data_IF_945599259033
#
_entry.id   IF_945599259033
#
_cell.length_a   1.000
_cell.length_b   1.000
_cell.length_c   1.000
_cell.angle_alpha   90.00
_cell.angle_beta   90.00
_cell.angle_gamma   90.00
#
_symmetry.space_group_name_H-M   'P 1'
#
loop_
_entity.id
_entity.type
_entity.pdbx_description
1 polymer ?
#
# COMPACT_ATOMS: atom_id res chain seq x y z
N UNK A 1 18.85 -8.24 -15.35
CA UNK A 1 18.77 -7.30 -14.28
C UNK A 1 16.98 -6.73 -14.57
N UNK A 2 17.21 -6.18 -15.61
CA UNK A 2 15.43 -5.31 -15.91
C UNK A 2 14.70 -6.92 -15.92
N UNK A 3 15.15 -7.63 -17.36
CA UNK A 3 14.33 -8.87 -18.04
C UNK A 3 14.12 -9.56 -16.98
N UNK A 4 14.18 -9.58 -15.57
CA UNK A 4 13.60 -10.28 -14.55
C UNK A 4 12.46 -9.61 -13.80
N UNK A 5 12.89 -8.10 -13.56
CA UNK A 5 11.45 -7.31 -13.32
C UNK A 5 10.40 -7.97 -14.17
N UNK A 6 10.60 -7.47 -15.81
CA UNK A 6 9.27 -7.41 -16.24
C UNK A 6 8.62 -8.92 -16.36
N UNK A 7 9.80 -10.34 -16.48
CA UNK A 7 9.56 -11.69 -16.20
C UNK A 7 8.44 -12.24 -14.58
N UNK A 8 8.72 -10.82 -13.76
CA UNK A 8 7.93 -10.99 -12.62
C UNK A 8 6.56 -10.81 -12.55
N UNK A 9 6.65 -9.18 -13.18
CA UNK A 9 5.45 -8.80 -13.72
C UNK A 9 4.12 -9.49 -14.65
N UNK A 10 5.30 -10.11 -15.16
CA UNK A 10 4.38 -11.18 -16.81
C UNK A 10 3.47 -11.80 -15.60
N UNK A 11 3.81 -12.46 -14.58
CA UNK A 11 3.17 -13.31 -13.88
C UNK A 11 1.36 -12.93 -13.66
N UNK A 12 0.20 -13.53 -14.52
CA UNK A 12 -0.61 -13.33 -13.98
C UNK A 12 -1.18 -13.04 -12.44
N UNK A 13 -0.55 -13.85 -12.05
CA UNK A 13 -0.98 -13.50 -10.02
C UNK A 13 -0.64 -11.96 -9.34
N UNK A 14 0.83 -12.03 -9.92
CA UNK A 14 1.01 -10.77 -9.61
C UNK A 14 0.34 -9.49 -9.69
N UNK A 15 0.47 -9.10 -11.25
CA UNK A 15 -1.02 -8.54 -11.94
C UNK A 15 -1.88 -8.32 -11.15
N UNK A 16 -2.76 -9.55 -11.09
CA UNK A 16 -4.14 -9.23 -10.02
C UNK A 16 -3.74 -9.01 -8.91
N UNK A 17 -2.51 -9.43 -7.51
CA UNK A 17 -2.93 -9.05 -6.33
C UNK A 17 -2.43 -7.35 -6.32
N UNK A 18 -1.30 -7.20 -7.49
CA UNK A 18 -1.66 -5.63 -7.52
C UNK A 18 -2.62 -4.56 -7.59
N UNK A 19 -3.58 -5.30 -9.10
CA UNK A 19 -4.81 -4.41 -9.00
C UNK A 19 -5.77 -4.46 -8.13
N UNK A 20 -5.87 -5.62 -7.52
CA UNK A 20 -6.62 -5.87 -6.32
C UNK A 20 -6.61 -4.62 -5.25
N UNK A 21 -4.74 -4.96 -4.96
CA UNK A 21 -4.52 -4.27 -3.76
C UNK A 21 -4.67 -2.51 -3.60
N UNK A 22 -4.50 -2.41 -5.43
CA UNK A 22 -4.51 -0.51 -5.81
C UNK A 22 -6.04 -0.33 -5.82
N UNK A 23 -7.25 -0.80 -6.13
CA UNK A 23 -8.40 -0.85 -6.65
C UNK A 23 -8.63 0.50 -5.39
N UNK A 24 -8.89 1.82 -5.82
CA UNK A 24 -9.33 3.27 -5.42
C UNK A 24 -8.85 3.38 -4.38
N UNK A 25 -6.99 3.67 -5.00
CA UNK A 25 -5.95 4.57 -4.29
C UNK A 25 -5.58 5.18 -5.45
N UNK A 26 -4.29 5.82 -4.92
CA UNK A 26 -3.46 6.60 -5.89
C UNK A 26 -2.29 5.74 -5.64
N UNK A 27 -2.13 5.52 -7.24
CA UNK A 27 -0.53 4.93 -7.20
C UNK A 27 0.35 5.67 -7.32
N UNK A 28 1.91 5.62 -6.72
CA UNK A 28 3.05 5.54 -7.52
C UNK A 28 3.60 4.48 -7.74
N UNK A 29 4.40 4.28 -9.31
CA UNK A 29 5.68 3.63 -9.52
C UNK A 29 7.44 4.35 -9.91
N UNK A 30 7.68 3.89 -9.13
CA UNK A 30 9.32 3.87 -8.83
C UNK A 30 10.02 3.58 -10.01
N UNK A 31 10.69 3.67 -10.70
CA UNK A 31 11.42 3.88 -11.89
C UNK A 31 12.83 3.18 -12.01
N UNK A 32 13.91 2.96 -12.44
CA UNK A 32 15.47 3.04 -12.71
C UNK A 32 15.91 3.82 -12.87
N UNK A 33 15.49 4.73 -13.60
CA UNK A 33 15.64 5.81 -14.21
C UNK A 33 15.85 7.15 -13.02
N UNK A 34 16.70 7.82 -13.33
CA UNK A 34 17.35 9.28 -12.38
C UNK A 34 16.79 10.02 -12.84
N UNK A 35 16.26 11.11 -12.26
CA UNK A 35 15.89 12.60 -12.55
C UNK A 35 17.90 13.23 -12.40
N UNK A 36 17.54 14.54 -13.11
CA UNK A 36 18.85 15.45 -13.08
C UNK A 36 18.97 15.46 -12.06
N UNK A 37 18.22 15.99 -10.81
CA UNK A 37 18.79 16.05 -8.94
C UNK A 37 19.20 14.29 -8.49
N UNK A 38 19.87 13.26 -9.18
CA UNK A 38 20.31 12.43 -9.07
C UNK A 38 19.39 11.39 -8.23
N UNK A 39 18.06 11.55 -7.85
CA UNK A 39 17.08 10.73 -7.34
C UNK A 39 16.53 10.27 -8.08
N UNK A 40 15.71 8.83 -7.98
CA UNK A 40 14.95 7.84 -8.53
C UNK A 40 13.88 8.53 -8.88
N UNK A 41 13.26 8.16 -10.58
CA UNK A 41 12.04 8.51 -10.82
C UNK A 41 10.59 7.80 -10.16
N UNK A 42 10.10 9.24 -9.86
CA UNK A 42 8.70 8.21 -9.18
C UNK A 42 7.08 8.86 -10.22
N UNK A 43 6.90 8.08 -10.46
CA UNK A 43 5.65 8.30 -11.52
C UNK A 43 4.15 8.09 -10.56
N UNK A 44 3.81 9.53 -10.41
CA UNK A 44 2.13 9.12 -9.85
C UNK A 44 0.83 10.17 -10.44
N UNK A 45 1.82 10.44 -11.47
CA UNK A 45 0.54 11.52 -12.69
C UNK A 45 0.77 10.75 -13.86
N UNK A 46 0.06 10.73 -14.99
CA UNK A 46 -0.22 10.20 -16.56
C UNK A 46 -1.16 11.58 -16.71
N UNK A 47 -0.49 12.29 -18.16
CA UNK A 47 -1.51 13.96 -18.56
C UNK A 47 -1.89 14.22 -17.53
N UNK A 48 -1.46 14.87 -16.10
CA UNK A 48 -1.99 15.47 -15.31
C UNK A 48 -3.02 14.70 -14.33
N UNK A 49 -3.35 13.47 -14.51
CA UNK A 49 -3.75 12.46 -14.14
C UNK A 49 -3.30 11.93 -12.68
N UNK A 50 -3.82 11.61 -11.67
CA UNK A 50 -3.51 10.51 -10.86
C UNK A 50 -3.26 9.34 -11.63
N UNK A 51 -2.20 8.53 -11.16
CA UNK A 51 -2.44 7.34 -11.56
C UNK A 51 -3.19 6.17 -10.62
N UNK A 52 -4.22 5.17 -11.35
CA UNK A 52 -4.61 3.88 -10.57
C UNK A 52 -4.34 3.14 -11.18
N UNK A 53 -4.60 1.96 -10.82
CA UNK A 53 -4.58 0.26 -11.35
C UNK A 53 -5.83 -0.17 -10.63
N UNK A 54 -7.20 -0.86 -11.59
CA UNK A 54 -8.22 -1.39 -10.79
C UNK A 54 -8.24 -2.74 -11.60
N UNK A 55 -7.35 -3.16 -13.01
CA UNK A 55 -7.49 -4.16 -13.82
C UNK A 55 -6.20 -4.45 -13.67
N UNK A 56 -5.55 -5.89 -13.77
CA UNK A 56 -4.56 -6.30 -14.22
C UNK A 56 -3.63 -6.06 -15.94
N UNK A 57 -4.54 -5.28 -16.36
CA UNK A 57 -3.86 -4.84 -17.88
C UNK A 57 -3.62 -3.37 -17.73
N UNK A 58 -4.15 -2.82 -16.60
CA UNK A 58 -3.33 -1.35 -15.83
C UNK A 58 -2.04 -1.35 -15.98
N UNK A 59 -0.92 -2.95 -15.78
CA UNK A 59 0.22 -2.96 -14.98
C UNK A 59 0.21 -3.01 -16.41
N UNK A 60 -0.02 -3.65 -17.25
CA UNK A 60 1.02 -3.74 -18.65
C UNK A 60 0.44 -2.36 -19.21
N UNK A 61 -0.40 -1.65 -19.41
CA UNK A 61 -0.27 -0.54 -19.38
C UNK A 61 0.73 0.22 -19.16
N UNK A 62 0.90 0.17 -17.65
CA UNK A 62 2.03 1.03 -16.74
C UNK A 62 3.37 0.92 -18.02
N UNK A 63 3.59 -0.78 -18.27
CA UNK A 63 5.31 -1.16 -18.17
C UNK A 63 5.14 -0.80 -19.42
N UNK A 64 4.34 -0.89 -20.92
CA UNK A 64 4.37 -0.73 -22.19
C UNK A 64 4.80 1.12 -21.85
N UNK A 65 3.83 2.32 -21.83
CA UNK A 65 3.65 3.44 -21.28
C UNK A 65 5.11 4.22 -21.37
N UNK A 66 5.58 3.46 -20.32
CA UNK A 66 6.79 4.15 -19.25
C UNK A 66 7.90 3.59 -19.61
N UNK A 67 7.90 2.42 -20.40
CA UNK A 67 8.91 1.31 -20.57
C UNK A 67 10.77 2.23 -20.47
N UNK A 68 10.89 3.62 -20.76
CA UNK A 68 11.93 4.32 -21.19
C UNK A 68 12.41 4.34 -20.02
N UNK A 69 11.73 4.49 -18.93
CA UNK A 69 11.75 5.05 -17.58
C UNK A 69 12.37 3.96 -16.48
N UNK A 70 12.03 2.92 -17.30
CA UNK A 70 12.12 1.37 -16.59
C UNK A 70 11.52 1.25 -15.52
N UNK A 71 10.12 1.06 -15.32
CA UNK A 71 9.00 0.84 -14.16
C UNK A 71 9.96 -0.48 -13.54
N UNK A 72 9.85 -0.28 -11.84
CA UNK A 72 10.42 -1.52 -11.28
C UNK A 72 9.65 -1.57 -9.91
N UNK A 73 8.77 -0.81 -8.78
CA UNK A 73 8.10 -0.80 -7.79
C UNK A 73 6.93 -0.36 -8.25
N UNK A 74 5.63 -0.89 -7.76
CA UNK A 74 4.10 -0.27 -7.67
C UNK A 74 4.28 0.17 -6.17
N UNK A 75 3.70 0.97 -6.20
CA UNK A 75 3.29 1.54 -4.11
C UNK A 75 1.90 2.14 -4.63
N UNK A 76 0.81 1.90 -3.34
CA UNK A 76 -0.35 2.62 -3.75
C UNK A 76 -0.67 3.44 -2.01
N UNK A 77 -1.22 3.91 -2.06
CA UNK A 77 -1.48 5.00 -0.84
C UNK A 77 -2.39 4.59 0.01
N UNK A 78 -1.83 4.50 1.53
CA UNK A 78 -3.09 3.56 2.65
C UNK A 78 -4.24 4.16 2.45
N UNK A 79 -4.46 5.31 2.29
CA UNK A 79 -6.06 6.26 1.77
C UNK A 79 -6.42 5.39 0.89
N UNK A 80 -7.90 4.80 0.92
CA UNK A 80 -9.17 4.56 -0.02
C UNK A 80 -10.01 5.80 -0.25
N UNK A 81 -10.23 6.18 -1.93
CA UNK A 81 -11.12 7.42 -2.49
C UNK A 81 -12.41 7.34 -2.90
N UNK A 82 -13.03 7.96 -2.89
CA UNK A 82 -14.52 8.19 -3.59
C UNK A 82 -14.12 8.10 -5.14
N UNK A 83 -13.22 9.30 -5.28
CA UNK A 83 -13.08 9.38 -6.68
C UNK A 83 -11.08 10.07 -6.52
N UNK A 84 -10.69 9.80 -7.90
CA UNK A 84 -9.48 9.81 -8.12
C UNK A 84 -9.47 10.06 -9.86
N UNK A 85 -9.62 11.38 -10.06
CA UNK A 85 -9.78 11.60 -11.05
C UNK A 85 -8.86 12.96 -11.35
N UNK A 86 -8.17 13.90 -10.56
CA UNK A 86 -7.76 14.97 -10.50
C UNK A 86 -6.81 14.87 -9.36
N UNK A 87 -5.58 15.95 -9.46
CA UNK A 87 -4.87 16.30 -8.53
C UNK A 87 -5.55 16.80 -6.69
N UNK A 88 -6.69 17.75 -7.31
CA UNK A 88 -7.35 17.90 -5.83
C UNK A 88 -7.89 16.69 -5.26
N UNK A 89 -8.65 15.62 -5.76
CA UNK A 89 -8.90 14.35 -5.42
C UNK A 89 -8.35 14.06 -4.67
N UNK A 90 -6.93 13.59 -5.02
CA UNK A 90 -5.70 12.91 -3.91
C UNK A 90 -5.56 13.70 -2.92
N UNK A 91 -5.61 14.82 -2.73
CA UNK A 91 -5.41 15.76 -1.67
C UNK A 91 -6.62 16.05 -0.60
N UNK A 92 -7.55 16.17 -1.09
CA UNK A 92 -8.90 16.37 -0.29
C UNK A 92 -9.20 14.99 1.15
N UNK A 93 -8.37 15.14 1.57
CA UNK A 93 -8.08 14.37 3.05
C UNK A 93 -9.75 13.95 3.82
N UNK A 94 -10.52 15.31 3.70
CA UNK A 94 -11.64 15.10 4.48
C UNK A 94 -13.05 14.53 4.03
N UNK A 95 -13.05 15.18 2.56
CA UNK A 95 -14.02 14.03 1.78
C UNK A 95 -14.14 13.37 1.17
N UNK A 96 -12.92 13.11 -0.03
CA UNK A 96 -12.90 12.52 -0.66
C UNK A 96 -12.36 11.06 -0.04
N UNK A 97 -11.75 10.84 1.10
CA UNK A 97 -11.34 9.95 1.54
C UNK A 97 -12.19 9.45 2.72
N UNK A 98 -12.75 7.79 1.83
CA UNK A 98 -13.47 6.82 2.96
C UNK A 98 -12.80 6.27 3.44
N UNK A 99 -11.76 5.71 3.82
CA UNK A 99 -11.32 4.64 4.14
C UNK A 99 -9.44 4.24 4.35
N UNK A 100 -9.18 4.26 5.54
CA UNK A 100 -7.60 3.99 5.12
C UNK A 100 -7.41 2.59 6.00
N UNK A 101 -6.00 1.62 4.89
CA UNK A 101 -5.70 0.58 5.44
C UNK A 101 -4.67 1.12 6.55
N UNK A 102 -4.48 0.07 8.01
CA UNK A 102 -4.23 0.35 8.90
C UNK A 102 -2.66 -0.76 8.63
N UNK A 103 -1.89 -0.41 8.90
CA UNK A 103 -0.41 -1.34 9.22
C UNK A 103 0.72 -0.72 10.19
N UNK A 104 1.11 -2.15 10.33
CA UNK A 104 2.65 -1.93 11.39
C UNK A 104 3.77 -2.22 10.46
N UNK A 105 4.80 -1.13 9.99
CA UNK A 105 5.37 -1.67 9.37
C UNK A 105 6.80 -2.06 10.32
N UNK A 106 7.52 -3.68 10.37
CA UNK A 106 8.41 -3.93 10.86
C UNK A 106 9.53 -4.00 10.02
N UNK A 107 10.30 -2.50 10.30
CA UNK A 107 11.85 -2.39 9.51
C UNK A 107 12.67 -3.45 9.89
N UNK A 108 13.38 -3.98 9.48
CA UNK A 108 14.56 -5.20 9.86
C UNK A 108 15.48 -5.70 8.76
N UNK A 109 16.41 -6.64 8.88
CA UNK A 109 17.20 -6.90 8.06
C UNK A 109 16.89 -8.71 7.46
N UNK A 110 17.51 -8.69 6.54
CA UNK A 110 16.70 -10.15 5.82
C UNK A 110 17.22 -11.46 7.33
N UNK A 111 18.47 -11.01 7.21
CA UNK A 111 19.37 -12.30 8.74
C UNK A 111 18.18 -11.96 10.20
N UNK A 112 17.63 -11.27 10.51
CA UNK A 112 16.37 -10.93 11.51
C UNK A 112 15.19 -11.79 11.21
N UNK A 113 14.97 -12.47 10.18
CA UNK A 113 13.80 -12.69 9.61
C UNK A 113 13.40 -13.39 10.67
N UNK A 114 13.62 -14.27 11.74
CA UNK A 114 12.90 -14.89 13.00
C UNK A 114 12.39 -14.28 13.91
N UNK A 115 13.32 -13.18 13.99
CA UNK A 115 13.08 -12.12 14.77
C UNK A 115 11.91 -11.03 14.46
N UNK A 116 11.78 -10.97 13.39
CA UNK A 116 10.30 -9.88 12.56
C UNK A 116 8.75 -11.03 12.58
N UNK A 117 9.41 -12.21 12.20
CA UNK A 117 8.23 -12.74 12.39
C UNK A 117 7.64 -12.73 14.22
N UNK A 118 8.71 -12.77 15.04
CA UNK A 118 8.31 -12.96 16.49
C UNK A 118 7.49 -11.73 16.39
N UNK A 119 8.32 -10.36 16.35
CA UNK A 119 7.59 -9.32 16.63
C UNK A 119 5.88 -9.06 15.97
N UNK A 120 5.90 -9.50 14.55
CA UNK A 120 4.45 -9.79 13.93
C UNK A 120 3.57 -11.01 14.50
N UNK A 121 3.87 -11.62 14.91
CA UNK A 121 3.51 -12.62 15.76
C UNK A 121 2.82 -11.82 17.44
N UNK A 122 3.10 -10.82 17.95
CA UNK A 122 2.55 -10.40 18.79
C UNK A 122 2.06 -9.42 18.32
N UNK A 123 2.21 -8.98 17.49
CA UNK A 123 0.90 -7.62 17.03
C UNK A 123 -0.29 -8.43 16.40
N UNK A 124 -0.29 -9.42 15.93
CA UNK A 124 -1.44 -10.54 15.20
C UNK A 124 -1.55 -10.50 16.81
N UNK A 125 -1.45 -11.36 17.66
CA UNK A 125 -2.12 -11.85 18.91
C UNK A 125 -2.60 -10.73 19.50
N UNK A 126 -2.24 -9.90 19.88
CA UNK A 126 -3.03 -8.44 20.02
C UNK A 126 -4.25 -8.10 19.32
N UNK A 127 -4.11 -8.24 17.97
CA UNK A 127 -5.20 -8.13 17.16
C UNK A 127 -6.14 -8.77 17.37
N UNK A 128 -5.95 -10.15 17.44
CA UNK A 128 -7.05 -11.37 17.67
C UNK A 128 -7.71 -10.99 19.22
N UNK A 129 -6.80 -10.84 20.09
CA UNK A 129 -7.28 -10.69 21.45
C UNK A 129 -8.31 -9.51 21.61
N UNK A 130 -8.08 -8.48 20.92
CA UNK A 130 -9.32 -7.49 20.42
C UNK A 130 -10.52 -7.64 19.77
N UNK A 131 -10.80 -9.53 19.43
CA UNK A 131 -11.73 -9.97 18.18
C UNK A 131 -11.55 -9.75 16.60
N UNK A 132 -10.16 -9.29 16.30
CA UNK A 132 -9.83 -9.45 14.87
C UNK A 132 -9.19 -10.39 14.72
N UNK A 133 -9.94 -11.29 13.29
CA UNK A 133 -9.46 -12.65 13.16
C UNK A 133 -8.91 -12.41 11.81
N UNK A 134 -9.99 -12.22 10.99
CA UNK A 134 -10.16 -12.94 9.71
C UNK A 134 -9.74 -11.52 8.48
N UNK A 135 -9.02 -10.44 9.14
CA UNK A 135 -8.96 -9.12 8.39
C UNK A 135 -7.68 -8.70 8.65
N UNK A 136 -7.09 -9.66 9.03
CA UNK A 136 -5.25 -9.49 9.43
C UNK A 136 -4.39 -9.88 7.77
N UNK A 137 -3.50 -9.44 7.31
CA UNK A 137 -2.57 -10.13 6.48
C UNK A 137 -1.69 -9.65 6.44
N UNK A 138 -0.37 -10.43 6.10
CA UNK A 138 0.83 -10.15 6.09
C UNK A 138 1.74 -9.86 4.80
N UNK A 139 2.07 -8.95 4.80
CA UNK A 139 3.16 -8.58 3.65
C UNK A 139 4.75 -8.44 3.63
N UNK A 140 5.61 -9.62 3.21
CA UNK A 140 7.39 -9.24 3.36
C UNK A 140 7.44 -7.94 2.57
N UNK A 141 8.00 -7.39 3.08
CA UNK A 141 8.15 -5.66 2.52
C UNK A 141 9.86 -6.14 1.68
N UNK A 142 10.59 -7.09 1.75
CA UNK A 142 12.33 -7.36 1.17
C UNK A 142 12.65 -7.23 2.42
N UNK A 143 12.91 -6.38 2.87
CA UNK A 143 13.58 -6.38 4.54
C UNK A 143 13.10 -6.06 5.63
N UNK A 144 11.83 -6.40 5.72
CA UNK A 144 10.83 -6.60 6.82
C UNK A 144 9.79 -7.22 6.80
N UNK A 145 8.57 -7.15 7.08
CA UNK A 145 7.10 -7.55 6.98
C UNK A 145 6.53 -6.25 7.23
N UNK A 146 4.99 -6.08 7.00
CA UNK A 146 3.93 -4.99 6.47
C UNK A 146 2.87 -6.12 7.92
N UNK A 147 3.07 -6.05 8.84
CA UNK A 147 1.06 -6.65 9.70
C UNK A 147 0.31 -5.52 9.13
N UNK A 148 -0.58 -5.98 8.26
CA UNK A 148 -1.69 -5.53 7.86
C UNK A 148 -3.26 -5.70 8.32
N UNK A 149 -3.92 -4.17 8.29
CA UNK A 149 -5.54 -4.67 8.91
C UNK A 149 -6.30 -3.90 7.99
N UNK A 150 -7.04 -5.17 7.31
CA UNK A 150 -8.10 -4.72 6.55
C UNK A 150 -9.40 -3.29 6.45
N UNK A 151 -9.11 -2.40 5.88
CA UNK A 151 -10.05 -1.39 5.99
C UNK A 151 -11.51 -1.45 6.85
N UNK A 152 -12.20 -2.55 5.92
CA UNK A 152 -13.51 -3.07 6.30
C UNK A 152 -13.71 -3.99 7.72
N UNK A 153 -12.44 -3.93 8.42
CA UNK A 153 -12.34 -4.61 9.74
C UNK A 153 -13.73 -3.41 11.00
N UNK A 154 -13.01 -1.99 10.18
CA UNK A 154 -13.28 -1.13 11.04
C UNK A 154 -15.34 -1.17 10.35
N UNK A 155 -16.36 -0.71 10.82
CA UNK A 155 -17.46 -0.25 10.78
C UNK A 155 -17.64 0.48 10.02
N UNK A 156 -18.55 0.53 8.83
CA UNK A 156 -18.81 2.16 8.61
C UNK A 156 -19.33 2.81 9.50
N UNK A 157 -20.49 2.54 10.47
CA UNK A 157 -20.56 3.36 11.26
C UNK A 157 -20.14 4.24 12.44
N UNK A 158 -18.15 3.95 12.82
CA UNK A 158 -17.23 4.50 12.75
C UNK A 158 -16.83 5.55 12.00
N UNK A 159 -16.49 4.85 10.52
CA UNK A 159 -16.06 5.64 9.94
C UNK A 159 -17.33 6.93 9.57
N UNK A 160 -18.38 6.62 9.91
CA UNK A 160 -19.45 7.97 9.93
C UNK A 160 -19.57 9.11 10.87
N UNK A 161 -18.25 8.22 11.62
CA UNK A 161 -18.32 9.34 12.91
C UNK A 161 -16.85 10.32 13.33
N UNK A 162 -15.67 9.11 12.50
CA UNK A 162 -14.39 9.60 13.04
C UNK A 162 -13.41 9.75 11.72
N UNK A 163 -13.27 10.67 11.47
CA UNK A 163 -12.34 10.96 10.18
C UNK A 163 -11.36 9.84 10.16
N UNK A 164 -11.20 9.15 9.07
CA UNK A 164 -10.42 7.61 8.32
C UNK A 164 -8.84 7.76 8.73
N UNK A 165 -7.88 9.17 8.73
CA UNK A 165 -7.27 9.73 9.39
C UNK A 165 -7.07 9.36 10.92
N UNK A 166 -7.53 10.33 11.71
CA UNK A 166 -7.57 10.13 13.06
C UNK A 166 -7.81 8.42 13.52
N UNK A 167 -8.73 8.07 12.92
CA UNK A 167 -9.37 6.81 13.59
C UNK A 167 -8.11 5.77 13.31
N UNK A 168 -7.30 5.66 12.36
CA UNK A 168 -6.30 4.48 11.63
C UNK A 168 -5.54 5.02 12.39
N UNK A 169 -4.42 6.34 12.85
CA UNK A 169 -3.96 6.66 13.58
C UNK A 169 -4.06 6.55 14.87
N UNK A 170 -5.13 6.40 16.11
CA UNK A 170 -5.55 6.00 16.68
C UNK A 170 -5.08 4.71 17.37
N UNK A 171 -5.81 4.05 16.53
CA UNK A 171 -5.61 2.69 16.54
C UNK A 171 -4.15 1.80 16.44
N UNK A 172 -3.54 2.07 15.46
CA UNK A 172 -2.26 1.81 15.41
C UNK A 172 -1.09 2.11 16.38
N UNK A 173 -1.74 3.33 17.18
CA UNK A 173 -0.86 4.08 18.11
C UNK A 173 -1.36 2.99 19.23
N UNK A 174 -1.99 2.71 19.32
CA UNK A 174 -3.15 2.03 20.60
C UNK A 174 -2.34 0.59 20.78
N UNK A 175 -2.44 -0.61 19.22
CA UNK A 175 -1.39 -1.38 19.57
C UNK A 175 -0.33 -1.29 19.51
N UNK A 176 1.11 -0.12 18.88
CA UNK A 176 1.98 0.14 19.24
C UNK A 176 2.05 0.25 20.85
N UNK A 177 1.46 0.83 21.27
CA UNK A 177 1.59 0.93 22.94
C UNK A 177 1.83 0.09 23.37
N UNK A 178 0.79 -1.01 23.53
CA UNK A 178 0.40 -2.21 24.09
C UNK A 178 1.47 -3.38 23.50
N UNK A 179 2.67 -2.93 22.57
CA UNK A 179 3.60 -3.79 22.24
C UNK A 179 4.50 -3.46 22.97
N UNK A 180 4.67 -2.38 23.72
CA UNK A 180 5.59 -1.88 24.46
C UNK A 180 5.95 -1.97 25.73
#
# INVERSE_FOLDING_TARGET
>A
MYSSVLAYYANPQVRTEIAKYCRNRWVAVHCEKFLKSGRLVLLRYYRGEPITISRPEDVDFIFEKFKKLKPRTFYATANLYFRISSRSDVFDYIENVYARTMFWDIDSKLEWWSTTLKIAKVIVQLLEAHGVRESIYLKWSGRGLHVHLHEKAISAKLYSKIPPLDLTYSLVEYITLKCQ
#
